data_IF_816650258514
#
_entry.id   IF_816650258514
#
_cell.length_a   1.000
_cell.length_b   1.000
_cell.length_c   1.000
_cell.angle_alpha   90.00
_cell.angle_beta   90.00
_cell.angle_gamma   90.00
#
_symmetry.space_group_name_H-M   'P 1'
#
loop_
_entity.id
_entity.type
_entity.pdbx_description
1 polymer ?
#
# COMPACT_ATOMS: atom_id res chain seq x y z
N UNK A 1 11.67 -51.05 9.92
CA UNK A 1 12.41 -49.58 10.43
C UNK A 1 11.41 -48.79 11.19
N UNK A 2 12.20 -48.39 12.10
CA UNK A 2 11.36 -48.30 13.44
C UNK A 2 11.02 -46.74 13.46
N UNK A 3 9.75 -46.43 13.62
CA UNK A 3 9.13 -45.54 13.38
C UNK A 3 9.32 -44.67 14.74
N UNK A 4 9.84 -44.97 15.76
CA UNK A 4 10.03 -44.52 17.60
C UNK A 4 11.36 -43.81 17.17
N UNK A 5 12.35 -43.60 16.33
CA UNK A 5 13.09 -43.06 16.34
C UNK A 5 13.46 -41.81 15.15
N UNK A 6 12.20 -41.72 14.51
CA UNK A 6 12.26 -40.55 13.57
C UNK A 6 11.25 -39.26 14.01
N UNK A 7 10.55 -39.43 15.04
CA UNK A 7 9.75 -38.21 15.95
C UNK A 7 11.46 -37.52 16.33
N UNK A 8 11.75 -38.07 17.27
CA UNK A 8 12.62 -36.88 17.82
C UNK A 8 13.83 -36.35 17.23
N UNK A 9 13.80 -36.87 15.89
CA UNK A 9 15.22 -36.33 15.18
C UNK A 9 14.65 -35.21 14.15
N UNK A 10 13.24 -34.98 13.69
CA UNK A 10 12.39 -34.46 13.26
C UNK A 10 11.92 -32.81 14.16
N UNK A 11 12.23 -33.30 15.84
CA UNK A 11 11.86 -32.28 16.22
C UNK A 11 13.37 -31.79 16.66
N UNK A 12 14.18 -32.31 16.59
CA UNK A 12 15.66 -31.64 16.68
C UNK A 12 15.83 -30.78 15.58
N UNK A 13 15.34 -31.08 14.42
CA UNK A 13 15.51 -30.65 12.69
C UNK A 13 14.81 -29.22 12.49
N UNK A 14 13.44 -29.18 13.81
CA UNK A 14 12.86 -28.27 13.53
C UNK A 14 13.22 -26.77 14.63
N UNK A 15 14.05 -27.56 15.93
CA UNK A 15 14.17 -26.50 16.60
C UNK A 15 15.70 -25.66 16.00
N UNK A 16 16.16 -26.59 15.42
CA UNK A 16 17.80 -25.84 14.70
C UNK A 16 17.63 -24.67 13.56
N UNK A 17 15.82 -24.55 12.90
CA UNK A 17 15.75 -23.44 12.05
C UNK A 17 15.08 -22.27 12.71
N UNK A 18 15.33 -22.50 14.42
CA UNK A 18 14.40 -21.36 14.62
C UNK A 18 15.38 -19.69 15.66
N UNK A 19 16.78 -20.86 15.23
CA UNK A 19 18.02 -19.45 16.15
C UNK A 19 18.50 -18.86 15.26
N UNK A 20 18.15 -18.23 14.57
CA UNK A 20 18.29 -17.26 13.49
C UNK A 20 18.52 -15.80 13.29
N UNK A 21 17.46 -15.32 14.37
CA UNK A 21 17.54 -13.45 14.41
C UNK A 21 18.07 -13.12 15.76
N UNK A 22 19.35 -12.96 15.33
CA UNK A 22 20.13 -11.78 16.66
C UNK A 22 19.67 -10.05 15.99
N UNK A 23 19.86 -9.72 17.44
CA UNK A 23 19.29 -7.84 16.91
C UNK A 23 20.02 -6.91 16.03
N UNK A 24 19.40 -6.70 15.05
CA UNK A 24 19.92 -5.56 14.28
C UNK A 24 20.17 -4.72 14.87
N UNK A 25 21.34 -4.12 15.16
CA UNK A 25 21.76 -2.56 15.68
C UNK A 25 22.19 -1.84 15.04
N UNK A 26 21.08 -0.80 14.92
CA UNK A 26 20.84 0.40 13.81
C UNK A 26 21.77 1.55 14.35
N UNK A 27 22.69 1.68 13.23
CA UNK A 27 23.24 2.79 13.29
C UNK A 27 22.41 4.28 12.93
N UNK A 28 22.55 5.11 14.04
CA UNK A 28 21.54 6.21 14.00
C UNK A 28 22.60 7.08 13.45
N UNK A 29 21.93 7.76 12.14
CA UNK A 29 23.05 8.04 11.24
C UNK A 29 22.93 9.69 11.63
N UNK A 30 23.61 10.90 11.48
CA UNK A 30 24.21 12.32 12.02
C UNK A 30 22.81 12.69 11.14
N UNK A 31 21.93 13.30 12.28
CA UNK A 31 21.04 14.39 11.32
C UNK A 31 21.34 15.15 10.88
N UNK A 32 21.05 15.32 9.02
CA UNK A 32 21.69 16.50 8.55
C UNK A 32 20.36 17.92 8.38
N UNK A 33 21.68 18.56 8.52
CA UNK A 33 20.74 19.70 8.84
C UNK A 33 20.49 20.45 7.04
N UNK A 34 18.80 20.65 7.24
CA UNK A 34 18.09 21.01 5.77
C UNK A 34 17.35 22.17 5.90
N UNK A 35 17.96 23.00 6.40
CA UNK A 35 17.14 24.19 6.80
C UNK A 35 17.33 25.04 5.36
N UNK A 36 18.90 25.05 4.72
CA UNK A 36 19.48 25.50 3.53
C UNK A 36 17.99 25.08 1.98
N UNK A 37 17.45 24.00 2.55
CA UNK A 37 16.59 23.56 1.19
C UNK A 37 15.80 24.35 1.14
N UNK A 38 15.05 25.28 2.20
CA UNK A 38 13.66 25.60 2.33
C UNK A 38 12.86 24.66 2.76
N UNK A 39 13.14 24.01 3.63
CA UNK A 39 12.06 22.78 4.65
C UNK A 39 11.39 21.69 3.85
N UNK A 40 12.62 21.46 3.14
CA UNK A 40 12.41 20.12 2.14
C UNK A 40 12.15 18.74 3.05
N UNK A 41 11.08 17.74 3.14
CA UNK A 41 10.10 16.80 4.05
C UNK A 41 11.17 15.97 4.52
N UNK A 42 11.25 15.88 5.87
CA UNK A 42 12.06 14.49 6.17
C UNK A 42 11.95 13.58 5.83
N UNK A 43 12.72 12.31 5.95
CA UNK A 43 12.47 11.32 5.39
C UNK A 43 11.58 10.27 6.19
N UNK A 44 11.38 10.78 7.40
CA UNK A 44 10.06 10.14 8.50
C UNK A 44 8.57 10.73 7.71
N UNK A 45 8.47 11.80 7.63
CA UNK A 45 7.70 12.44 7.04
C UNK A 45 7.16 11.60 6.01
N UNK A 46 8.51 11.38 4.49
CA UNK A 46 7.84 10.94 3.17
C UNK A 46 7.40 9.26 4.01
N UNK A 47 8.23 8.90 4.91
CA UNK A 47 7.79 7.30 5.12
C UNK A 47 6.26 7.39 5.91
N UNK A 48 6.12 8.16 7.13
CA UNK A 48 4.67 8.50 7.52
C UNK A 48 3.58 8.81 6.16
N UNK A 49 4.07 9.72 5.61
CA UNK A 49 3.02 9.98 4.26
C UNK A 49 3.07 8.68 3.28
N UNK A 50 3.95 7.66 2.74
CA UNK A 50 4.04 6.70 2.18
C UNK A 50 3.11 6.00 2.71
N UNK A 51 2.90 5.26 4.01
CA UNK A 51 2.45 4.49 5.16
C UNK A 51 1.10 4.26 5.20
N UNK A 52 0.61 6.55 5.17
CA UNK A 52 -1.06 6.33 5.28
C UNK A 52 -1.46 6.72 3.33
N UNK A 53 -0.36 6.93 2.63
CA UNK A 53 -0.86 6.17 1.56
C UNK A 53 -1.25 4.77 0.81
N UNK A 54 -0.61 3.64 1.56
CA UNK A 54 -0.88 2.34 1.54
C UNK A 54 -2.19 2.05 1.93
N UNK A 55 -2.94 2.86 3.26
CA UNK A 55 -4.17 2.46 3.91
C UNK A 55 -5.29 3.19 3.19
N UNK A 56 -4.97 3.34 1.44
CA UNK A 56 -5.90 4.14 1.03
C UNK A 56 -6.65 5.33 1.41
N UNK A 57 -5.97 6.27 2.25
CA UNK A 57 -6.78 7.82 2.51
C UNK A 57 -5.83 8.22 1.94
N UNK A 58 -6.20 9.24 0.59
CA UNK A 58 -5.79 10.08 -0.40
C UNK A 58 -5.75 11.24 0.25
N UNK A 59 -4.67 12.18 1.02
CA UNK A 59 -5.38 13.53 1.37
C UNK A 59 -5.52 14.21 0.14
N UNK A 60 -6.50 14.84 -0.01
CA UNK A 60 -7.21 15.63 -1.30
C UNK A 60 -6.38 16.91 -1.08
N UNK A 61 -6.41 17.41 -0.22
CA UNK A 61 -5.39 18.83 0.16
C UNK A 61 -4.21 19.03 0.31
N UNK A 62 -3.45 17.89 0.87
CA UNK A 62 -2.13 18.03 0.10
C UNK A 62 -1.96 18.36 -1.69
N UNK A 63 -3.54 17.41 -2.04
CA UNK A 63 -3.11 17.42 -3.32
C UNK A 63 -2.75 18.81 -4.33
N UNK A 64 -3.54 19.39 -3.65
CA UNK A 64 -4.51 21.27 -3.95
C UNK A 64 -2.82 21.99 -3.92
N UNK A 65 -2.07 21.58 -2.47
CA UNK A 65 -1.27 22.95 -2.86
C UNK A 65 0.36 22.32 -3.88
N UNK A 66 -0.37 21.50 -4.95
CA UNK A 66 0.68 21.16 -6.00
C UNK A 66 1.04 22.59 -6.81
N UNK A 67 0.05 23.76 -6.46
CA UNK A 67 -0.17 24.93 -6.92
C UNK A 67 1.28 26.16 -6.54
N UNK A 68 1.94 25.72 -5.60
CA UNK A 68 2.94 26.44 -5.02
C UNK A 68 4.12 25.84 -5.44
N UNK A 69 4.63 26.85 -6.75
CA UNK A 69 6.09 26.94 -7.47
C UNK A 69 7.50 26.87 -6.58
N UNK A 70 8.30 26.02 -6.60
CA UNK A 70 9.14 26.02 -5.64
C UNK A 70 9.97 27.47 -6.12
N UNK A 71 10.56 28.02 -5.04
CA UNK A 71 11.61 29.16 -5.43
C UNK A 71 12.58 27.99 -5.81
N UNK A 72 13.27 29.12 -7.14
CA UNK A 72 14.40 28.28 -7.70
C UNK A 72 15.40 28.26 -7.38
N UNK A 73 16.02 26.80 -7.33
CA UNK A 73 17.47 26.79 -6.60
C UNK A 73 18.43 27.04 -7.99
N UNK A 74 19.35 28.32 -8.18
CA UNK A 74 20.11 28.44 -9.31
C UNK A 74 20.96 27.54 -10.06
N UNK A 75 21.12 26.59 -9.58
CA UNK A 75 21.10 25.43 -10.31
C UNK A 75 20.71 24.27 -10.32
N UNK A 76 19.11 24.23 -10.09
CA UNK A 76 18.51 23.05 -10.70
C UNK A 76 17.40 24.16 -11.71
N UNK A 77 16.98 23.54 -12.80
CA UNK A 77 15.66 23.75 -13.31
C UNK A 77 14.41 23.36 -12.53
N UNK A 78 13.43 23.85 -11.92
CA UNK A 78 12.33 23.34 -11.46
C UNK A 78 11.62 22.59 -11.66
N UNK A 79 11.84 21.44 -10.68
CA UNK A 79 11.43 20.00 -11.08
C UNK A 79 9.74 20.07 -11.54
N UNK A 80 9.15 21.53 -11.46
CA UNK A 80 7.72 21.12 -11.59
C UNK A 80 7.40 21.23 -9.74
N UNK A 81 6.34 22.74 -9.54
CA UNK A 81 6.13 22.67 -7.92
C UNK A 81 5.30 21.79 -7.60
N UNK A 82 4.77 20.26 -8.15
CA UNK A 82 4.80 19.40 -7.55
C UNK A 82 4.82 17.70 -7.73
N UNK A 83 5.36 17.01 -7.03
CA UNK A 83 5.43 15.75 -7.39
C UNK A 83 4.62 14.95 -8.54
N UNK A 84 5.29 14.30 -9.59
CA UNK A 84 4.44 13.33 -10.88
C UNK A 84 3.54 12.04 -9.84
N UNK A 85 4.13 11.96 -8.98
CA UNK A 85 3.24 11.08 -8.57
C UNK A 85 1.64 12.06 -7.70
N UNK A 86 1.87 12.77 -7.09
CA UNK A 86 0.76 13.48 -7.07
C UNK A 86 -0.30 14.29 -8.07
N UNK A 87 0.30 14.59 -9.10
CA UNK A 87 -0.20 15.04 -10.44
C UNK A 87 -0.93 13.96 -10.73
N UNK A 88 -0.24 12.21 -10.90
CA UNK A 88 -1.03 10.80 -11.61
C UNK A 88 -2.17 10.87 -10.31
N UNK A 89 -2.25 10.83 -9.58
CA UNK A 89 -3.30 10.70 -7.70
C UNK A 89 -4.25 11.27 -8.06
N UNK A 90 -4.00 13.19 -8.51
CA UNK A 90 -5.24 13.65 -8.29
C UNK A 90 -5.96 13.68 -9.38
N UNK A 91 -5.30 13.10 -10.81
CA UNK A 91 -5.74 12.59 -12.09
C UNK A 91 -6.25 11.40 -11.84
N UNK A 92 -6.25 10.61 -10.90
CA UNK A 92 -6.98 9.00 -10.72
C UNK A 92 -8.32 9.37 -10.28
N UNK A 93 -7.89 10.32 -8.89
CA UNK A 93 -8.87 10.54 -8.37
C UNK A 93 -10.07 11.55 -8.64
N UNK A 94 -9.71 12.10 -10.25
CA UNK A 94 -10.55 13.30 -10.73
C UNK A 94 -10.41 14.48 -9.98
N UNK A 95 -9.42 14.82 -9.15
CA UNK A 95 -9.43 15.85 -8.36
C UNK A 95 -8.39 16.81 -9.32
N UNK A 96 -7.94 16.64 -10.26
CA UNK A 96 -7.03 17.43 -11.26
C UNK A 96 -8.04 18.43 -12.02
N UNK A 97 -7.60 19.57 -12.81
CA UNK A 97 -8.25 20.27 -13.26
C UNK A 97 -7.68 20.07 -14.41
N UNK A 98 -8.43 19.41 -15.41
CA UNK A 98 -8.55 18.93 -17.05
C UNK A 98 -9.51 19.08 -17.67
N UNK A 99 -8.87 20.29 -19.17
CA UNK A 99 -9.35 20.67 -20.22
C UNK A 99 -9.51 19.67 -21.04
N UNK A 100 -10.62 19.41 -21.87
CA UNK A 100 -10.74 18.65 -23.07
C UNK A 100 -11.50 19.08 -24.13
N UNK A 101 -11.06 18.87 -25.25
CA UNK A 101 -11.41 19.51 -26.62
C UNK A 101 -12.58 19.09 -26.70
N UNK A 102 -13.05 17.81 -26.30
CA UNK A 102 -14.50 17.17 -26.68
C UNK A 102 -15.35 17.49 -25.26
N UNK A 103 -16.31 17.33 -25.17
CA UNK A 103 -17.67 17.31 -24.11
C UNK A 103 -18.16 16.29 -24.46
N UNK A 104 -18.26 15.43 -23.27
CA UNK A 104 -19.11 14.52 -22.64
C UNK A 104 -19.04 13.75 -21.85
N UNK A 105 -19.75 13.07 -21.00
CA UNK A 105 -19.85 12.13 -19.90
C UNK A 105 -18.78 11.10 -19.98
N UNK A 106 -17.70 11.86 -18.97
CA UNK A 106 -16.74 11.12 -18.22
C UNK A 106 -15.07 11.50 -19.46
N UNK A 107 -15.48 12.25 -20.00
CA UNK A 107 -13.90 13.10 -21.12
C UNK A 107 -13.02 13.26 -20.34
N UNK A 108 -13.70 13.96 -18.84
CA UNK A 108 -12.49 14.33 -18.05
C UNK A 108 -11.88 13.11 -16.86
N UNK A 109 -12.22 12.20 -17.48
CA UNK A 109 -11.58 10.74 -16.62
C UNK A 109 -10.66 10.40 -17.20
N UNK A 110 -9.10 10.56 -17.02
CA UNK A 110 -8.08 9.81 -18.08
C UNK A 110 -7.36 8.35 -17.07
N UNK A 111 -8.10 7.87 -16.21
CA UNK A 111 -8.06 6.66 -15.43
C UNK A 111 -9.19 6.12 -15.16
N UNK A 112 -9.77 5.24 -15.47
CA UNK A 112 -10.82 4.73 -14.70
C UNK A 112 -10.35 3.38 -14.08
N UNK A 113 -11.51 3.72 -12.59
CA UNK A 113 -11.29 3.26 -11.47
C UNK A 113 -12.21 1.83 -11.27
N UNK A 114 -12.99 2.12 -12.88
CA UNK A 114 -14.58 1.00 -12.35
C UNK A 114 -13.76 -0.38 -11.92
N UNK A 115 -12.96 -1.19 -11.86
CA UNK A 115 -12.49 -2.36 -11.46
C UNK A 115 -12.25 -2.38 -9.98
N UNK A 116 -11.97 -1.49 -9.41
CA UNK A 116 -11.22 -1.09 -7.98
C UNK A 116 -12.63 -1.77 -6.68
N UNK A 117 -13.87 -1.76 -7.29
CA UNK A 117 -14.85 -1.85 -6.68
C UNK A 117 -15.08 -3.27 -6.62
N UNK A 118 -14.42 -4.48 -7.70
CA UNK A 118 -14.71 -5.41 -7.81
C UNK A 118 -13.11 -6.45 -7.50
N UNK A 119 -12.52 -5.57 -6.96
CA UNK A 119 -11.34 -5.91 -6.70
C UNK A 119 -11.35 -6.10 -5.42
N UNK A 120 -11.74 -4.82 -4.33
CA UNK A 120 -11.96 -4.84 -3.31
C UNK A 120 -13.65 -6.08 -2.74
N UNK A 121 -14.39 -5.86 -3.17
CA UNK A 121 -15.30 -7.30 -2.97
C UNK A 121 -14.92 -8.62 -3.12
N UNK A 122 -14.20 -8.92 -4.26
CA UNK A 122 -13.19 -10.48 -4.05
C UNK A 122 -12.21 -10.50 -3.11
N UNK A 123 -11.47 -9.36 -2.79
CA UNK A 123 -10.07 -9.59 -1.36
C UNK A 123 -10.62 -9.66 -0.19
N UNK A 124 -12.09 -8.82 -0.20
CA UNK A 124 -12.61 -8.86 1.17
C UNK A 124 -13.97 -9.96 1.29
N UNK A 125 -14.94 -8.99 0.84
CA UNK A 125 -16.30 -9.97 1.28
C UNK A 125 -16.58 -10.92 0.61
N UNK A 126 -16.22 -11.27 -0.62
CA UNK A 126 -16.65 -12.35 -1.43
C UNK A 126 -16.06 -13.91 -0.43
N UNK A 127 -14.23 -13.49 -0.67
CA UNK A 127 -13.90 -14.62 0.54
C UNK A 127 -14.23 -15.25 1.68
N UNK A 128 -14.69 -14.05 2.41
CA UNK A 128 -15.26 -14.07 4.19
C UNK A 128 -16.23 -14.76 4.13
N UNK A 129 -17.34 -14.47 3.60
CA UNK A 129 -18.69 -15.19 2.98
C UNK A 129 -18.64 -16.50 2.37
N UNK A 130 -18.13 -16.33 1.05
CA UNK A 130 -17.73 -17.96 0.57
C UNK A 130 -17.17 -19.05 1.20
N UNK A 131 -16.25 -18.60 1.93
CA UNK A 131 -15.24 -19.42 2.79
C UNK A 131 -16.32 -19.80 3.95
N UNK A 132 -17.43 -19.06 4.60
CA UNK A 132 -18.33 -19.98 6.01
C UNK A 132 -19.67 -20.01 4.96
N UNK A 133 -19.83 -20.12 4.10
CA UNK A 133 -20.89 -20.57 3.20
C UNK A 133 -20.19 -21.83 2.72
N UNK A 134 -19.15 -21.87 2.30
CA UNK A 134 -18.64 -23.62 1.96
C UNK A 134 -18.20 -24.43 3.03
N UNK A 135 -17.76 -24.02 4.19
CA UNK A 135 -17.89 -24.52 6.03
C UNK A 135 -19.24 -24.70 6.18
N UNK A 136 -19.80 -23.92 5.95
CA UNK A 136 -21.62 -24.87 6.42
C UNK A 136 -21.72 -25.44 5.50
N UNK A 137 -21.63 -25.36 4.10
CA UNK A 137 -22.45 -26.66 3.69
C UNK A 137 -21.45 -28.25 4.11
N UNK A 138 -20.07 -28.24 4.28
CA UNK A 138 -19.23 -29.33 4.95
C UNK A 138 -20.10 -29.57 5.83
N UNK A 139 -20.33 -28.92 6.75
CA UNK A 139 -20.97 -28.98 8.00
C UNK A 139 -22.17 -29.47 7.77
N UNK A 140 -23.22 -29.27 6.65
CA UNK A 140 -24.37 -29.85 7.15
C UNK A 140 -24.44 -31.57 6.38
N UNK A 141 -23.61 -31.15 5.34
CA UNK A 141 -22.94 -32.58 4.68
C UNK A 141 -22.62 -33.27 5.86
N UNK A 142 -21.55 -33.50 6.48
CA UNK A 142 -21.15 -34.33 7.75
C UNK A 142 -21.95 -34.79 8.47
N UNK A 143 -23.19 -33.33 9.04
CA UNK A 143 -24.14 -34.21 9.60
C UNK A 143 -25.35 -34.74 9.42
N UNK A 144 -26.03 -34.43 7.79
CA UNK A 144 -26.55 -35.22 6.79
C UNK A 144 -25.88 -36.96 6.86
N UNK A 145 -24.90 -37.72 6.56
CA UNK A 145 -24.17 -38.92 6.74
C UNK A 145 -24.15 -39.40 8.11
N UNK A 146 -24.41 -38.33 9.22
CA UNK A 146 -24.23 -38.97 10.64
C UNK A 146 -25.68 -39.55 11.31
N UNK A 147 -26.79 -38.78 10.90
CA UNK A 147 -27.44 -38.89 11.12
C UNK A 147 -28.90 -40.23 9.88
#
# INVERSE_FOLDING_TARGET
MNLRLFIPALLLALAATVGGTGPAVTQEAPAIDRSATGGAPTLDDILARQNAQRGGTVDTQALGAASQSPTPLADLPPRGGSSNADIFRALRHNVADVTTVTSGPATDVLIQDAGMAWLQFRDGPLKTWGGYALLGMIGLLALFYLL
#
